data_IF_083132414397
#
_entry.id   IF_083132414397
#
_cell.length_a   1.000
_cell.length_b   1.000
_cell.length_c   1.000
_cell.angle_alpha   90.00
_cell.angle_beta   90.00
_cell.angle_gamma   90.00
#
_symmetry.space_group_name_H-M   'P 1'
#
loop_
_entity.id
_entity.type
_entity.pdbx_description
1 polymer ?
#
# COMPACT_ATOMS: atom_id res chain seq x y z
N UNK A 1 -32.56 -31.23 3.73
CA UNK A 1 -31.08 -30.74 3.43
C UNK A 1 -31.66 -30.15 1.78
N UNK A 2 -31.24 -29.17 1.19
CA UNK A 2 -31.13 -28.69 0.00
C UNK A 2 -30.19 -29.19 -0.88
N UNK A 3 -30.21 -29.28 -2.04
CA UNK A 3 -29.03 -29.76 -3.15
C UNK A 3 -28.10 -28.52 -2.79
N UNK A 4 -26.75 -29.02 -2.77
CA UNK A 4 -25.12 -28.00 -3.12
C UNK A 4 -25.62 -27.38 -4.16
N UNK A 5 -24.94 -26.28 -3.95
CA UNK A 5 -25.18 -24.78 -5.33
C UNK A 5 -23.49 -24.95 -5.52
N UNK A 6 -23.49 -24.63 -6.78
CA UNK A 6 -22.16 -24.71 -7.35
C UNK A 6 -22.16 -23.18 -8.09
N UNK A 7 -21.69 -21.81 -7.48
CA UNK A 7 -20.99 -21.08 -7.60
C UNK A 7 -20.05 -20.89 -8.83
N UNK A 8 -19.85 -20.32 -9.83
CA UNK A 8 -18.82 -19.84 -10.45
C UNK A 8 -18.18 -18.21 -10.67
N UNK A 9 -17.14 -18.03 -9.77
CA UNK A 9 -16.83 -16.50 -9.73
C UNK A 9 -15.47 -16.04 -9.99
N UNK A 10 -15.68 -15.35 -11.06
CA UNK A 10 -14.61 -14.98 -12.45
C UNK A 10 -13.50 -16.35 -12.37
N UNK A 11 -14.29 -17.35 -12.71
CA UNK A 11 -13.50 -19.02 -13.05
C UNK A 11 -13.51 -19.24 -11.76
N UNK A 12 -13.75 -18.51 -10.17
CA UNK A 12 -12.96 -19.91 -9.21
C UNK A 12 -14.76 -20.75 -8.92
N UNK A 13 -14.72 -21.75 -8.61
CA UNK A 13 -15.57 -22.69 -8.22
C UNK A 13 -16.44 -22.48 -7.02
N UNK A 14 -16.92 -22.48 -6.40
CA UNK A 14 -17.86 -22.14 -5.17
C UNK A 14 -18.76 -23.04 -4.45
N UNK A 15 -18.93 -24.40 -4.06
CA UNK A 15 -19.83 -24.97 -3.52
C UNK A 15 -20.79 -24.28 -2.04
N UNK A 16 -21.58 -24.35 -1.82
CA UNK A 16 -22.52 -24.04 -0.96
C UNK A 16 -24.08 -24.27 -0.76
N UNK A 17 -24.85 -23.96 0.45
CA UNK A 17 -26.44 -23.98 0.08
C UNK A 17 -27.10 -23.28 -0.25
N UNK A 18 -27.89 -23.50 -0.34
CA UNK A 18 -29.28 -22.32 -1.12
C UNK A 18 -29.44 -21.46 0.69
N UNK A 19 -29.61 -22.04 2.09
CA UNK A 19 -30.11 -20.93 3.09
C UNK A 19 -28.12 -20.67 3.61
N UNK A 20 -27.19 -21.04 3.20
CA UNK A 20 -26.20 -20.25 3.06
C UNK A 20 -26.27 -18.73 2.35
N UNK A 21 -26.45 -18.97 1.08
CA UNK A 21 -26.98 -17.63 -0.51
C UNK A 21 -28.18 -17.03 0.01
N UNK A 22 -29.34 -17.09 0.77
CA UNK A 22 -30.31 -16.73 1.29
C UNK A 22 -30.26 -15.99 3.11
N UNK A 23 -28.90 -16.12 3.87
CA UNK A 23 -28.87 -15.77 5.40
C UNK A 23 -29.06 -14.81 5.30
N UNK A 24 -28.94 -13.59 4.14
CA UNK A 24 -29.33 -12.04 4.38
C UNK A 24 -30.46 -11.56 2.93
N UNK A 25 -31.48 -11.94 3.32
CA UNK A 25 -32.45 -12.23 1.99
C UNK A 25 -32.32 -10.56 1.44
N UNK A 26 -32.00 -9.86 2.34
CA UNK A 26 -31.83 -8.55 1.80
C UNK A 26 -30.54 -7.77 0.62
N UNK A 27 -29.85 -9.11 0.81
CA UNK A 27 -28.50 -8.51 0.01
C UNK A 27 -28.49 -9.17 -1.75
N UNK A 28 -28.00 -8.78 -2.58
CA UNK A 28 -27.87 -9.13 -3.71
C UNK A 28 -28.06 -10.55 -4.12
N UNK A 29 -27.08 -11.76 -3.19
CA UNK A 29 -27.01 -13.00 -3.36
C UNK A 29 -28.60 -13.57 -3.11
N UNK A 30 -29.38 -12.65 -1.85
CA UNK A 30 -30.28 -13.38 -1.29
C UNK A 30 -31.74 -12.60 -2.24
N UNK A 31 -31.48 -12.03 -3.00
CA UNK A 31 -32.48 -11.56 -4.24
C UNK A 31 -32.04 -12.77 -4.86
N UNK A 32 -30.94 -12.86 -5.51
CA UNK A 32 -30.71 -14.20 -6.85
C UNK A 32 -30.89 -15.09 -6.31
N UNK A 33 -30.63 -15.81 -5.36
CA UNK A 33 -31.02 -17.03 -4.73
C UNK A 33 -32.07 -17.23 -4.44
N UNK A 34 -33.32 -16.35 -4.31
CA UNK A 34 -34.81 -16.34 -3.86
C UNK A 34 -35.49 -16.52 -5.01
N UNK A 35 -35.03 -16.68 -6.13
CA UNK A 35 -35.95 -16.60 -7.26
C UNK A 35 -36.14 -15.29 -8.11
N UNK A 36 -35.92 -14.16 -7.61
CA UNK A 36 -36.43 -12.63 -7.63
C UNK A 36 -35.35 -12.09 -9.06
N UNK A 37 -34.46 -12.65 -9.28
CA UNK A 37 -32.89 -12.32 -10.14
C UNK A 37 -32.93 -13.67 -11.35
N UNK A 38 -32.88 -13.08 -12.35
CA UNK A 38 -32.41 -13.86 -13.90
C UNK A 38 -30.66 -14.51 -12.79
N UNK A 39 -30.14 -15.46 -13.35
CA UNK A 39 -28.61 -15.97 -12.98
C UNK A 39 -28.21 -16.06 -14.53
N UNK A 40 -27.14 -15.87 -14.74
CA UNK A 40 -26.54 -15.96 -16.04
C UNK A 40 -25.76 -17.48 -15.54
N UNK A 41 -25.51 -18.46 -16.51
CA UNK A 41 -24.55 -19.86 -16.20
C UNK A 41 -23.62 -20.12 -17.05
N UNK A 42 -22.91 -19.87 -16.84
CA UNK A 42 -21.56 -20.76 -17.31
C UNK A 42 -21.90 -21.80 -18.05
N UNK A 43 -21.04 -22.74 -18.86
CA UNK A 43 -21.57 -23.61 -19.92
C UNK A 43 -21.36 -25.04 -19.25
N UNK A 44 -20.90 -24.97 -17.97
CA UNK A 44 -21.37 -26.48 -17.04
C UNK A 44 -22.82 -26.07 -16.16
N UNK A 45 -23.43 -25.03 -16.22
CA UNK A 45 -24.77 -24.66 -15.86
C UNK A 45 -24.68 -24.19 -14.26
N UNK A 46 -23.41 -24.17 -14.42
CA UNK A 46 -23.21 -23.32 -12.61
C UNK A 46 -23.97 -21.75 -12.98
N UNK A 47 -24.34 -21.30 -11.53
CA UNK A 47 -24.11 -19.64 -11.65
C UNK A 47 -22.96 -19.00 -11.73
N UNK A 48 -23.02 -17.84 -12.86
CA UNK A 48 -21.60 -17.21 -13.15
C UNK A 48 -21.97 -15.81 -12.55
N UNK A 49 -20.63 -15.44 -11.86
CA UNK A 49 -20.90 -14.26 -11.52
C UNK A 49 -19.59 -13.70 -11.62
N UNK A 50 -19.69 -12.20 -12.63
CA UNK A 50 -18.29 -11.83 -12.88
C UNK A 50 -17.34 -10.94 -12.04
N UNK A 51 -16.87 -11.68 -11.14
CA UNK A 51 -16.39 -10.86 -9.82
C UNK A 51 -15.25 -11.40 -9.46
N UNK A 52 -14.38 -10.86 -8.61
CA UNK A 52 -13.23 -11.23 -7.72
C UNK A 52 -13.06 -12.81 -7.02
N UNK A 53 -12.98 -13.76 -7.48
CA UNK A 53 -13.34 -15.38 -7.16
C UNK A 53 -12.17 -15.46 -5.90
N UNK A 54 -11.04 -14.45 -5.70
CA UNK A 54 -10.42 -15.03 -4.42
C UNK A 54 -11.03 -14.33 -2.94
N UNK A 55 -11.42 -12.95 -3.18
CA UNK A 55 -12.11 -12.59 -2.41
C UNK A 55 -13.39 -12.77 -2.13
N UNK A 56 -14.42 -13.68 -2.46
CA UNK A 56 -15.20 -14.02 -2.53
C UNK A 56 -15.34 -15.18 -1.20
N UNK A 57 -14.18 -15.85 -1.02
CA UNK A 57 -14.11 -16.88 -0.11
C UNK A 57 -14.50 -16.04 1.06
N UNK A 58 -13.95 -14.87 1.54
CA UNK A 58 -14.65 -14.33 2.45
C UNK A 58 -15.88 -13.71 2.77
N UNK A 59 -16.46 -13.26 1.39
CA UNK A 59 -18.20 -12.98 1.86
C UNK A 59 -18.49 -14.37 2.19
N UNK A 60 -18.65 -15.67 1.50
CA UNK A 60 -19.07 -16.81 1.55
C UNK A 60 -18.96 -17.41 3.05
N UNK A 61 -17.74 -16.51 3.78
CA UNK A 61 -17.60 -17.49 5.04
C UNK A 61 -18.25 -16.84 5.94
N UNK A 62 -18.58 -15.82 5.63
CA UNK A 62 -19.90 -14.41 6.22
C UNK A 62 -21.00 -14.87 6.03
N UNK A 63 -21.48 -15.00 5.16
CA UNK A 63 -22.80 -15.67 4.79
C UNK A 63 -23.17 -17.24 5.79
N UNK A 64 -22.12 -17.49 5.75
CA UNK A 64 -22.16 -19.00 6.73
C UNK A 64 -22.33 -18.51 8.17
N UNK A 65 -21.36 -17.70 8.85
CA UNK A 65 -20.87 -17.89 10.36
C UNK A 65 -21.77 -16.71 11.07
N UNK A 66 -21.81 -15.38 10.17
CA UNK A 66 -22.24 -13.99 10.18
C UNK A 66 -20.99 -13.04 11.20
N UNK A 67 -19.90 -14.05 10.99
CA UNK A 67 -18.53 -13.41 11.45
C UNK A 67 -17.84 -12.93 10.47
N UNK A 68 -16.99 -12.17 10.58
CA UNK A 68 -15.67 -11.50 10.01
C UNK A 68 -14.24 -12.23 9.84
N UNK A 69 -13.77 -12.77 9.69
CA UNK A 69 -12.47 -14.04 9.69
C UNK A 69 -11.85 -12.83 8.90
N UNK A 70 -10.82 -12.90 9.33
CA UNK A 70 -9.77 -12.63 8.42
C UNK A 70 -8.69 -13.08 9.17
N UNK A 71 -7.52 -13.25 7.91
CA UNK A 71 -5.99 -13.69 8.21
C UNK A 71 -5.38 -12.14 9.07
N UNK A 72 -4.32 -12.66 10.25
CA UNK A 72 -4.10 -11.30 11.08
C UNK A 72 -3.31 -10.54 9.55
N UNK A 73 -2.53 -10.71 8.88
CA UNK A 73 -1.81 -10.05 7.49
C UNK A 73 -2.78 -9.49 6.75
N UNK A 74 -4.09 -9.90 6.57
CA UNK A 74 -4.80 -9.34 5.47
C UNK A 74 -4.94 -8.05 4.85
N UNK A 75 -4.17 -8.25 3.87
CA UNK A 75 -3.92 -6.22 3.23
C UNK A 75 -4.89 -6.17 1.54
N UNK A 76 -6.17 -7.27 1.36
CA UNK A 76 -6.48 -6.71 0.42
C UNK A 76 -8.45 -6.06 1.17
N UNK A 77 -8.47 -5.32 2.50
CA UNK A 77 -9.35 -4.41 3.14
C UNK A 77 -10.05 -3.80 1.98
N UNK A 78 -9.57 -2.89 1.12
CA UNK A 78 -10.25 -2.15 -0.14
C UNK A 78 -11.06 -2.78 -0.87
N UNK A 79 -10.62 -4.09 -1.49
CA UNK A 79 -11.33 -4.78 -2.62
C UNK A 79 -12.16 -5.38 -1.31
N UNK A 80 -12.35 -6.39 -0.59
CA UNK A 80 -12.84 -6.92 0.04
C UNK A 80 -14.63 -6.16 0.77
N UNK A 81 -14.23 -4.63 0.86
CA UNK A 81 -15.03 -3.53 1.04
C UNK A 81 -16.02 -3.55 -0.50
N UNK A 82 -15.43 -3.70 -1.39
CA UNK A 82 -15.76 -3.36 -2.65
C UNK A 82 -16.86 -4.29 -3.15
N UNK A 83 -16.17 -5.64 -2.61
CA UNK A 83 -17.29 -6.75 -2.92
C UNK A 83 -18.48 -6.63 -2.01
N UNK A 84 -18.00 -6.87 -0.58
CA UNK A 84 -19.45 -6.74 0.09
C UNK A 84 -20.18 -5.63 -0.32
N UNK A 85 -20.06 -4.27 -0.49
CA UNK A 85 -20.54 -3.29 -1.26
C UNK A 85 -21.65 -3.81 -2.92
N UNK A 86 -20.63 -4.91 -3.37
CA UNK A 86 -21.30 -4.99 -4.65
C UNK A 86 -22.22 -6.03 -4.63
N UNK A 87 -22.18 -6.96 -3.41
CA UNK A 87 -22.83 -8.00 -3.43
C UNK A 87 -24.53 -7.71 -2.04
N UNK A 88 -23.66 -6.13 -1.78
CA UNK A 88 -25.09 -5.70 -0.68
C UNK A 88 -25.17 -6.49 0.61
N UNK A 89 -24.10 -7.25 1.50
CA UNK A 89 -23.93 -7.31 2.64
C UNK A 89 -23.87 -6.70 3.54
N UNK A 90 -25.05 -5.86 4.36
CA UNK A 90 -25.09 -4.75 4.76
C UNK A 90 -24.42 -4.92 6.05
N UNK A 91 -24.28 -6.01 6.56
CA UNK A 91 -23.91 -6.49 7.81
C UNK A 91 -22.41 -6.70 7.84
N UNK A 92 -21.91 -6.91 6.78
CA UNK A 92 -20.49 -7.15 6.62
C UNK A 92 -19.75 -6.21 6.46
N UNK A 93 -20.33 -4.82 5.28
CA UNK A 93 -20.34 -3.84 5.22
C UNK A 93 -19.92 -2.68 6.73
N UNK A 94 -20.72 -3.23 7.54
CA UNK A 94 -20.75 -2.29 9.16
C UNK A 94 -19.35 -3.10 9.62
N UNK A 95 -19.42 -4.50 9.57
CA UNK A 95 -18.33 -5.40 10.18
C UNK A 95 -16.75 -4.63 10.22
N UNK A 96 -17.13 -4.28 8.59
CA UNK A 96 -15.58 -4.14 7.86
C UNK A 96 -14.95 -2.62 8.37
N UNK A 97 -16.11 -1.87 8.30
CA UNK A 97 -16.02 -0.41 8.74
C UNK A 97 -15.70 -0.35 10.55
N UNK A 98 -16.02 -1.08 11.27
CA UNK A 98 -15.87 -1.21 12.84
C UNK A 98 -14.25 -1.85 12.77
N UNK A 99 -14.09 -2.54 12.04
CA UNK A 99 -12.46 -3.29 11.72
C UNK A 99 -11.84 -2.73 11.48
N UNK A 100 -11.49 -1.30 11.03
CA UNK A 100 -10.82 -0.34 10.31
C UNK A 100 -11.06 0.43 11.28
N UNK A 101 -11.75 1.04 12.06
CA UNK A 101 -12.26 1.92 13.29
C UNK A 101 -11.60 1.47 14.29
N UNK A 102 -11.10 -0.06 14.59
CA UNK A 102 -10.65 -0.66 15.19
C UNK A 102 -9.25 -0.42 15.39
N UNK A 103 -8.56 -0.82 14.49
CA UNK A 103 -7.68 -0.88 13.66
C UNK A 103 -6.88 0.50 14.03
N UNK A 104 -7.63 2.06 13.09
CA UNK A 104 -7.15 3.00 13.83
C UNK A 104 -6.94 3.75 15.30
N UNK A 105 -7.92 2.39 16.07
CA UNK A 105 -8.42 3.44 17.50
C UNK A 105 -7.12 2.54 18.41
N UNK A 106 -6.50 1.62 17.78
CA UNK A 106 -5.49 0.89 18.34
C UNK A 106 -3.91 1.97 17.88
N UNK A 107 -4.24 2.36 17.24
CA UNK A 107 -3.12 3.35 16.68
C UNK A 107 -2.90 4.64 17.46
N UNK A 108 -4.03 4.99 18.15
CA UNK A 108 -4.22 6.22 18.94
C UNK A 108 -3.00 6.91 19.15
N UNK A 109 -1.58 6.26 19.84
CA UNK A 109 -0.85 6.43 20.58
C UNK A 109 -0.18 5.96 19.61
N UNK A 110 1.30 7.04 18.84
CA UNK A 110 2.13 6.47 17.95
C UNK A 110 3.33 7.23 18.03
N UNK A 111 4.27 6.38 17.95
CA UNK A 111 5.53 6.98 17.91
C UNK A 111 6.11 6.54 16.28
N UNK A 112 6.91 7.35 15.58
CA UNK A 112 7.29 7.50 14.78
C UNK A 112 9.37 8.26 14.79
N UNK A 113 9.82 7.68 14.67
CA UNK A 113 11.68 7.46 14.18
C UNK A 113 11.88 7.17 13.19
N UNK A 114 12.79 8.64 12.55
CA UNK A 114 13.12 8.12 11.00
C UNK A 114 14.60 8.84 11.41
N UNK A 115 15.46 7.56 10.95
CA UNK A 115 17.36 7.91 11.46
C UNK A 115 17.69 8.26 9.35
N UNK A 116 18.11 9.01 9.16
CA UNK A 116 18.66 9.79 7.55
C UNK A 116 20.38 9.32 7.82
N UNK A 117 20.62 8.48 6.52
CA UNK A 117 21.78 8.40 6.43
C UNK A 117 22.56 9.02 4.67
N UNK A 118 23.32 9.92 4.86
CA UNK A 118 23.56 10.29 3.41
C UNK A 118 25.63 9.64 3.44
N UNK A 119 25.66 9.64 2.26
CA UNK A 119 27.31 9.01 1.59
C UNK A 119 26.92 10.01 0.04
N UNK A 120 28.58 10.38 0.02
CA UNK A 120 28.94 10.74 -1.58
C UNK A 120 29.27 8.96 -2.19
N UNK A 121 28.77 9.00 -3.21
CA UNK A 121 29.39 7.62 -3.99
C UNK A 121 29.96 8.49 -5.62
N UNK A 122 30.65 7.97 -6.06
CA UNK A 122 31.03 7.85 -7.03
C UNK A 122 30.52 6.97 -8.17
N UNK A 123 29.99 7.68 -9.26
CA UNK A 123 29.31 6.96 -10.38
C UNK A 123 30.14 7.26 -11.68
N UNK A 124 30.65 5.84 -12.52
CA UNK A 124 31.19 5.82 -13.73
C UNK A 124 30.04 5.53 -14.64
N UNK A 125 30.17 6.44 -15.54
CA UNK A 125 29.36 6.06 -16.67
C UNK A 125 30.07 6.53 -18.22
N UNK A 126 29.47 6.00 -19.21
CA UNK A 126 30.13 6.35 -20.61
C UNK A 126 28.85 7.25 -21.03
N UNK A 127 29.86 7.91 -21.38
CA UNK A 127 28.87 9.36 -22.46
C UNK A 127 29.11 9.28 -23.99
N UNK A 128 27.95 9.12 -24.84
CA UNK A 128 28.37 9.06 -26.57
C UNK A 128 28.43 10.91 -27.00
N UNK A 129 29.64 10.72 -27.31
CA UNK A 129 30.07 12.39 -27.89
C UNK A 129 29.78 11.65 -29.42
N UNK A 130 30.27 11.22 -30.35
CA UNK A 130 29.37 10.88 -31.58
C UNK A 130 29.08 8.95 -32.38
N UNK A 131 28.70 8.89 -33.24
CA UNK A 131 28.33 7.91 -33.70
C UNK A 131 29.92 6.68 -33.06
N UNK A 132 30.04 6.04 -32.58
CA UNK A 132 30.94 4.89 -32.39
C UNK A 132 31.59 5.63 -31.48
N UNK A 133 31.89 6.59 -30.79
CA UNK A 133 32.90 7.59 -30.10
C UNK A 133 32.20 7.85 -28.62
N UNK A 134 32.56 7.47 -27.67
CA UNK A 134 31.78 6.85 -26.39
C UNK A 134 33.44 7.35 -25.80
N UNK A 135 33.19 8.34 -24.34
CA UNK A 135 34.05 8.56 -23.35
C UNK A 135 33.72 8.44 -22.01
N UNK A 136 34.95 7.94 -21.10
CA UNK A 136 34.27 7.06 -20.06
C UNK A 136 34.12 8.78 -18.98
N UNK A 137 33.32 8.93 -18.30
CA UNK A 137 32.82 9.83 -17.46
C UNK A 137 32.82 9.94 -15.98
N UNK A 138 33.29 10.61 -15.18
CA UNK A 138 32.68 9.56 -13.97
C UNK A 138 32.13 11.34 -12.65
N UNK A 139 30.73 11.13 -11.98
CA UNK A 139 30.33 12.41 -11.57
C UNK A 139 30.74 11.30 -10.14
N UNK A 140 30.17 12.60 -9.45
CA UNK A 140 30.32 12.43 -7.43
C UNK A 140 28.58 12.53 -7.55
N UNK A 141 27.85 11.62 -6.69
CA UNK A 141 26.41 11.22 -6.63
C UNK A 141 25.84 11.38 -4.92
N UNK A 142 25.12 11.95 -5.05
CA UNK A 142 24.68 11.65 -3.24
C UNK A 142 23.95 10.13 -3.19
N UNK A 143 23.98 9.81 -2.14
CA UNK A 143 23.16 8.52 -2.31
C UNK A 143 22.19 8.68 -0.54
N UNK A 144 21.20 8.75 -0.96
CA UNK A 144 20.36 8.59 1.06
C UNK A 144 19.54 7.87 0.88
N UNK A 145 19.48 7.42 2.31
CA UNK A 145 19.23 6.03 2.77
C UNK A 145 18.34 7.14 4.27
N UNK A 146 17.14 6.32 4.26
CA UNK A 146 16.01 6.93 5.71
C UNK A 146 15.92 5.96 6.13
N UNK A 147 16.06 4.96 7.44
CA UNK A 147 15.63 4.16 7.97
C UNK A 147 14.29 4.84 8.57
N UNK A 148 12.98 4.07 8.41
CA UNK A 148 12.20 4.81 9.02
C UNK A 148 11.24 3.50 10.23
N UNK A 149 10.95 4.14 11.41
CA UNK A 149 10.13 2.91 12.60
C UNK A 149 8.52 3.81 12.63
N UNK A 150 7.78 3.15 12.13
CA UNK A 150 6.72 3.38 13.52
C UNK A 150 5.97 2.41 14.30
N UNK A 151 5.66 2.92 14.64
CA UNK A 151 4.24 2.21 15.84
C UNK A 151 2.87 2.26 15.05
N UNK A 152 2.73 2.78 14.29
CA UNK A 152 1.40 3.42 13.41
C UNK A 152 1.94 2.63 12.20
N UNK A 153 1.30 1.55 11.76
CA UNK A 153 1.42 0.70 10.33
C UNK A 153 0.30 1.30 8.71
N UNK A 154 -0.47 1.81 9.66
CA UNK A 154 -1.82 2.68 9.03
C UNK A 154 -0.39 3.91 8.61
N UNK A 155 -0.05 4.55 9.45
CA UNK A 155 0.89 5.96 8.96
C UNK A 155 1.88 5.46 8.07
N UNK A 156 2.26 4.06 8.06
CA UNK A 156 3.23 3.85 7.03
C UNK A 156 2.97 3.50 5.97
N UNK A 157 1.54 2.71 5.76
CA UNK A 157 0.82 2.43 5.02
C UNK A 157 0.64 3.78 3.81
N UNK A 158 -0.06 4.55 4.74
CA UNK A 158 -0.30 6.29 3.94
C UNK A 158 0.77 6.97 3.95
N UNK A 159 2.24 7.00 4.33
CA UNK A 159 3.43 7.49 4.11
C UNK A 159 3.37 6.97 2.39
N UNK A 160 3.55 4.87 2.80
CA UNK A 160 4.11 4.69 1.45
C UNK A 160 3.03 4.92 -0.11
N UNK A 161 1.94 5.24 0.78
CA UNK A 161 0.94 5.53 -1.18
C UNK A 161 1.52 7.31 -1.41
N UNK A 162 1.97 7.51 -0.86
CA UNK A 162 2.41 9.04 -1.65
C UNK A 162 3.65 8.73 -1.99
N UNK A 163 4.71 7.91 -1.60
CA UNK A 163 6.23 8.11 -2.32
C UNK A 163 6.23 6.66 -3.43
N UNK A 164 7.01 7.11 -4.12
CA UNK A 164 7.48 6.26 -5.74
C UNK A 164 8.60 5.87 -5.79
N UNK A 165 9.20 5.17 -6.17
CA UNK A 165 10.37 5.30 -6.91
C UNK A 165 9.93 4.98 -7.98
N UNK A 166 11.16 6.16 -8.78
CA UNK A 166 11.18 6.70 -10.28
C UNK A 166 12.28 5.70 -10.78
N UNK A 167 11.90 4.08 -11.49
CA UNK A 167 12.81 3.37 -12.42
C UNK A 167 12.47 3.43 -14.04
N UNK A 168 13.37 3.95 -14.77
CA UNK A 168 13.01 4.20 -15.71
C UNK A 168 11.90 4.66 -16.83
N UNK A 169 11.51 6.06 -15.98
CA UNK A 169 10.41 6.86 -16.12
C UNK A 169 9.01 5.85 -15.78
N UNK A 170 9.15 5.04 -14.96
CA UNK A 170 7.89 4.03 -14.42
C UNK A 170 8.23 4.44 -12.75
N UNK A 171 6.53 4.67 -12.35
CA UNK A 171 6.66 5.18 -11.17
C UNK A 171 5.92 3.96 -10.34
N UNK A 172 7.06 2.87 -9.15
CA UNK A 172 6.47 2.12 -8.57
C UNK A 172 6.28 2.60 -7.33
N UNK A 173 5.31 2.65 -6.55
CA UNK A 173 5.08 2.82 -4.72
C UNK A 173 5.79 2.08 -4.18
N UNK A 174 6.34 2.60 -3.02
CA UNK A 174 7.19 1.88 -2.58
C UNK A 174 6.44 1.18 -1.19
N UNK A 175 5.04 1.12 -1.20
CA UNK A 175 3.92 -0.39 -0.32
C UNK A 175 4.53 -1.61 -1.08
N UNK A 176 4.88 -1.57 -2.11
CA UNK A 176 5.18 -3.12 -2.72
C UNK A 176 6.96 -3.95 -1.90
N UNK A 177 7.11 -3.04 -1.24
CA UNK A 177 8.70 -3.20 -0.62
C UNK A 177 8.90 -2.86 0.88
N UNK A 178 7.16 -2.94 1.90
CA UNK A 178 6.94 -2.80 3.08
C UNK A 178 7.12 -4.23 3.42
N UNK A 179 8.30 -5.02 3.80
CA UNK A 179 8.28 -6.15 4.14
C UNK A 179 7.75 -6.42 5.84
N UNK A 180 8.10 -5.23 6.59
CA UNK A 180 7.55 -5.47 7.76
C UNK A 180 6.44 -3.82 8.03
N UNK A 181 5.54 -4.29 8.20
CA UNK A 181 4.15 -3.60 8.94
C UNK A 181 4.84 -2.27 9.53
N UNK A 182 5.68 -2.15 10.44
CA UNK A 182 6.46 -1.35 11.16
C UNK A 182 8.01 -0.61 10.91
N UNK A 183 8.20 -1.03 9.89
CA UNK A 183 9.54 -0.55 9.37
C UNK A 183 9.47 -0.19 8.01
N UNK A 184 10.27 0.89 7.63
CA UNK A 184 10.33 1.33 6.33
C UNK A 184 11.67 1.64 6.00
N UNK A 185 12.58 0.94 4.99
CA UNK A 185 14.08 1.60 4.69
C UNK A 185 13.52 2.01 2.89
N UNK A 186 14.16 2.99 3.26
CA UNK A 186 14.37 3.98 1.41
C UNK A 186 15.81 4.25 1.42
N UNK A 187 15.96 3.86 0.09
CA UNK A 187 17.52 4.22 -0.60
C UNK A 187 16.96 4.82 -1.98
N UNK A 188 17.71 6.13 -2.20
CA UNK A 188 17.78 7.01 -3.27
C UNK A 188 18.40 7.52 -3.33
N UNK A 189 18.73 8.25 -5.05
CA UNK A 189 20.16 9.26 -5.46
C UNK A 189 19.30 10.14 -5.86
N UNK A 190 20.11 11.77 -5.20
CA UNK A 190 19.85 12.95 -6.04
C UNK A 190 19.91 13.08 -7.54
N UNK A 191 19.46 14.08 -8.26
CA UNK A 191 19.60 13.99 -9.86
C UNK A 191 21.06 14.30 -9.96
N UNK A 192 21.51 13.66 -10.84
CA UNK A 192 23.36 13.91 -11.50
C UNK A 192 23.51 14.57 -12.61
N UNK A 193 24.36 15.37 -13.07
CA UNK A 193 24.15 16.24 -13.86
C UNK A 193 24.72 15.67 -15.00
N UNK A 194 24.26 15.73 -15.99
CA UNK A 194 24.84 14.40 -17.36
C UNK A 194 24.96 12.65 -17.28
N UNK A 195 24.37 12.46 -16.37
CA UNK A 195 24.20 11.36 -16.09
C UNK A 195 22.89 10.75 -17.16
N UNK A 196 23.18 10.19 -18.49
CA UNK A 196 22.33 9.34 -19.08
C UNK A 196 20.86 8.63 -18.57
N UNK A 197 19.34 8.71 -18.70
CA UNK A 197 19.01 7.98 -18.38
C UNK A 197 18.79 6.72 -18.11
N UNK A 198 19.55 6.00 -19.17
CA UNK A 198 19.83 4.73 -19.01
C UNK A 198 20.75 4.26 -17.71
N UNK A 199 21.72 5.21 -17.30
CA UNK A 199 22.49 4.08 -16.64
C UNK A 199 22.18 4.53 -14.99
N UNK A 200 21.21 5.18 -14.90
CA UNK A 200 19.85 5.08 -13.51
C UNK A 200 19.62 3.93 -13.49
N UNK A 201 19.20 3.14 -14.87
CA UNK A 201 18.87 1.43 -14.84
C UNK A 201 19.44 0.22 -14.79
N UNK A 202 21.21 1.12 -15.73
CA UNK A 202 22.42 -0.11 -15.61
C UNK A 202 22.67 -0.45 -14.36
N UNK A 203 22.93 0.66 -13.61
CA UNK A 203 23.11 0.75 -12.08
C UNK A 203 22.28 0.34 -11.37
N UNK A 204 21.30 0.55 -11.39
CA UNK A 204 20.18 0.10 -10.65
C UNK A 204 20.17 1.56 -9.22
N UNK A 205 19.92 2.08 -9.89
CA UNK A 205 19.99 3.95 -9.09
C UNK A 205 18.61 3.96 -8.97
N UNK A 206 18.05 4.54 -8.18
CA UNK A 206 16.15 4.58 -7.45
C UNK A 206 16.00 6.17 -7.14
N UNK A 207 15.64 6.64 -7.77
CA UNK A 207 15.05 8.50 -7.53
C UNK A 207 13.42 7.99 -6.68
N UNK A 208 13.47 9.04 -5.84
CA UNK A 208 12.71 9.26 -4.92
C UNK A 208 11.41 10.31 -5.47
N UNK A 209 9.97 10.01 -5.42
CA UNK A 209 9.13 10.91 -5.76
C UNK A 209 7.99 10.80 -4.41
N UNK A 210 7.01 12.18 -4.78
CA UNK A 210 6.11 12.61 -4.32
C UNK A 210 5.01 12.35 -5.26
N UNK A 211 3.84 11.99 -5.15
CA UNK A 211 2.29 11.79 -5.83
C UNK A 211 1.55 12.16 -4.91
N UNK A 212 0.66 13.25 -5.55
CA UNK A 212 -0.02 13.80 -6.80
C UNK A 212 0.99 14.99 -7.29
N UNK A 213 2.03 15.74 -6.03
CA UNK A 213 2.57 16.35 -6.63
C UNK A 213 3.52 16.53 -7.38
N UNK A 214 4.02 15.28 -7.85
CA UNK A 214 5.06 15.09 -9.06
C UNK A 214 6.26 15.40 -9.02
N UNK A 215 6.95 15.42 -7.71
CA UNK A 215 8.31 16.30 -7.44
C UNK A 215 9.15 15.10 -6.82
N UNK A 216 10.48 15.27 -7.56
CA UNK A 216 11.50 14.64 -7.16
C UNK A 216 12.07 15.25 -5.61
N UNK A 217 12.23 14.09 -4.91
CA UNK A 217 13.09 14.51 -3.62
C UNK A 217 14.45 14.15 -3.90
N UNK A 218 14.98 15.03 -3.94
CA UNK A 218 16.72 14.81 -4.40
C UNK A 218 17.55 15.64 -3.05
N UNK A 219 17.06 15.56 -1.89
CA UNK A 219 17.60 16.15 -0.86
C UNK A 219 17.12 15.88 0.80
N UNK A 220 17.46 15.45 1.59
CA UNK A 220 16.59 15.67 3.01
C UNK A 220 15.87 16.49 3.49
N UNK A 221 16.26 17.80 2.98
CA UNK A 221 15.41 18.84 3.45
C UNK A 221 13.99 18.42 2.68
N UNK A 222 13.86 18.06 1.57
CA UNK A 222 12.65 17.84 0.58
C UNK A 222 11.71 16.96 1.33
N UNK A 223 12.67 15.49 1.52
CA UNK A 223 12.21 14.11 2.41
C UNK A 223 11.59 14.82 3.65
N UNK A 224 12.23 15.42 4.49
CA UNK A 224 11.35 15.92 5.78
C UNK A 224 10.58 16.76 5.67
N UNK A 225 10.27 17.55 4.38
CA UNK A 225 8.94 18.85 4.27
C UNK A 225 8.22 17.22 3.95
N UNK A 226 8.11 16.48 3.30
CA UNK A 226 7.01 15.79 2.74
C UNK A 226 6.84 15.07 3.80
N UNK A 227 7.18 14.01 4.75
CA UNK A 227 6.80 13.13 5.47
C UNK A 227 6.40 13.69 6.55
N UNK A 228 6.86 15.65 7.13
CA UNK A 228 6.47 16.42 8.12
C UNK A 228 5.11 16.49 7.97
N UNK A 229 4.74 17.32 6.18
CA UNK A 229 3.23 17.46 6.34
C UNK A 229 2.27 16.06 6.49
N UNK A 230 2.72 15.19 5.95
CA UNK A 230 2.05 14.02 6.35
C UNK A 230 1.65 13.44 7.49
N UNK A 231 2.75 13.40 8.17
CA UNK A 231 2.54 12.84 9.53
C UNK A 231 1.57 13.89 10.52
N UNK A 232 2.11 15.51 10.13
CA UNK A 232 1.31 16.54 10.95
C UNK A 232 -0.30 16.31 10.61
N UNK A 233 0.00 16.08 9.53
CA UNK A 233 -1.97 15.63 9.32
C UNK A 233 -2.42 14.60 9.69
N UNK A 234 -2.07 13.39 9.99
CA UNK A 234 -2.29 12.31 10.61
C UNK A 234 -1.99 12.38 12.47
N UNK A 235 -1.83 14.03 12.32
CA UNK A 235 -2.05 13.74 14.16
C UNK A 235 -0.70 13.38 15.03
N UNK A 236 0.64 13.33 14.34
CA UNK A 236 1.82 13.13 14.71
C UNK A 236 2.13 14.80 14.88
N UNK A 237 2.66 14.92 16.37
CA UNK A 237 3.78 16.06 16.56
C UNK A 237 5.03 16.03 17.07
N UNK A 238 5.71 17.25 16.98
CA UNK A 238 7.06 17.10 17.53
C UNK A 238 7.34 16.40 18.71
N UNK A 239 8.30 15.59 19.04
CA UNK A 239 8.47 15.11 20.33
C UNK A 239 9.64 16.34 21.08
N UNK A 240 8.94 17.10 21.95
CA UNK A 240 9.54 18.19 22.63
C UNK A 240 10.51 17.52 23.90
N UNK A 241 10.52 16.21 24.31
CA UNK A 241 11.65 15.61 25.04
C UNK A 241 12.84 15.09 24.25
N UNK A 242 13.14 14.37 22.89
CA UNK A 242 13.75 14.22 22.24
C UNK A 242 13.71 14.56 20.80
N UNK A 243 14.77 15.06 20.15
CA UNK A 243 16.22 15.04 20.33
C UNK A 243 16.59 15.51 20.67
N UNK A 244 17.89 15.61 21.22
CA UNK A 244 18.97 16.88 21.87
C UNK A 244 18.78 18.33 20.72
N UNK A 245 18.72 19.44 20.70
CA UNK A 245 18.92 20.72 19.72
C UNK A 245 19.56 20.31 18.90
N UNK A 246 20.42 19.16 18.93
CA UNK A 246 22.30 19.16 18.13
C UNK A 246 21.92 18.51 17.20
N UNK A 247 20.89 17.27 17.24
CA UNK A 247 20.53 16.10 16.39
C UNK A 247 19.22 16.55 15.85
N UNK A 248 18.27 17.60 15.76
CA UNK A 248 17.74 18.27 15.10
C UNK A 248 17.85 19.05 13.93
N UNK A 249 19.04 20.06 14.39
CA UNK A 249 19.99 20.74 13.60
C UNK A 249 20.70 20.07 12.51
N UNK A 250 21.22 18.87 12.98
CA UNK A 250 21.64 17.70 11.63
C UNK A 250 21.22 16.86 10.89
N UNK A 251 19.52 17.60 10.74
CA UNK A 251 18.65 16.49 10.40
C UNK A 251 18.85 14.63 10.26
N UNK A 252 19.37 14.31 11.16
CA UNK A 252 19.79 12.59 11.11
C UNK A 252 18.65 11.88 12.04
N UNK A 253 17.90 12.03 12.87
CA UNK A 253 16.98 11.85 13.59
C UNK A 253 16.25 12.33 13.90
N UNK A 254 14.95 11.75 13.31
CA UNK A 254 13.39 13.04 13.90
C UNK A 254 12.87 11.77 14.84
N UNK A 255 12.35 12.24 15.54
CA UNK A 255 11.32 11.41 16.46
C UNK A 255 10.01 12.29 16.53
N UNK A 256 8.70 11.84 16.05
CA UNK A 256 7.60 11.87 16.19
C UNK A 256 6.45 11.56 17.38
N UNK A 257 5.56 12.26 17.74
CA UNK A 257 4.50 11.09 18.55
C UNK A 257 2.97 11.38 18.18
N UNK A 258 2.36 10.76 18.29
CA UNK A 258 0.61 11.32 18.90
C UNK A 258 -0.02 10.97 19.59
N UNK A 259 -0.27 11.58 20.12
CA UNK A 259 -1.61 11.14 21.55
C UNK A 259 -2.71 11.11 21.17
N UNK A 260 -3.46 10.56 20.71
CA UNK A 260 -5.12 11.13 20.69
C UNK A 260 -6.11 10.01 21.46
#
# INVERSE_FOLDING_TARGET
>A
MSDPITLNVGGKLYTTSLATLTSFPDSMLGAMFSGKMPTKRDSQGHCFIDRDGKVFRYILNFLRTSHLDLPEDFQEMGLLRREADFYQVQPLIEALQEKEVELSKAEKNAMLNITLNQRVQTVHFTVREAPQIYSLSSSSMEVFNANIFSTSCLFLKLLGSKLFYCSNGNLSSITSHLQDPNHLTLDWVANVEGLPEEEYTKQNLKRLWVVPANKQINSFQVFMEEVLKIALSDGFCIDSSHPHAVDFMNNKIIRLIRYR
#
